data_IF_613654534826
#
_entry.id   IF_613654534826
#
_cell.length_a   1.000
_cell.length_b   1.000
_cell.length_c   1.000
_cell.angle_alpha   90.00
_cell.angle_beta   90.00
_cell.angle_gamma   90.00
#
_symmetry.space_group_name_H-M   'P 1'
#
loop_
_entity.id
_entity.type
_entity.pdbx_description
1 polymer ?
#
# COMPACT_ATOMS: atom_id res chain seq x y z
N UNK A 1 -11.20 -21.70 -5.59
CA UNK A 1 -10.70 -21.46 -4.00
C UNK A 1 -10.01 -20.50 -4.32
N UNK A 2 -10.54 -19.65 -5.54
CA UNK A 2 -10.03 -18.36 -5.17
C UNK A 2 -11.07 -16.54 -5.22
N UNK A 3 -12.54 -17.23 -5.21
CA UNK A 3 -13.41 -16.79 -4.95
C UNK A 3 -13.82 -16.10 -3.61
N UNK A 4 -13.34 -16.43 -2.72
CA UNK A 4 -13.72 -15.82 -1.61
C UNK A 4 -12.28 -14.29 -1.17
N UNK A 5 -11.23 -14.67 -1.43
CA UNK A 5 -10.43 -13.52 -1.51
C UNK A 5 -10.75 -11.84 -2.11
N UNK A 6 -11.93 -11.97 -3.26
CA UNK A 6 -11.97 -10.77 -4.20
C UNK A 6 -12.78 -10.49 -2.82
N UNK A 7 -14.49 -11.51 -2.63
CA UNK A 7 -15.16 -11.25 -1.87
C UNK A 7 -14.87 -10.08 -0.63
N UNK A 8 -13.93 -10.72 0.09
CA UNK A 8 -12.94 -9.90 1.57
C UNK A 8 -12.99 -8.09 1.45
N UNK A 9 -12.36 -8.04 -0.21
CA UNK A 9 -11.27 -6.63 -0.68
C UNK A 9 -13.01 -6.04 -0.94
N UNK A 10 -14.18 -6.21 -1.09
CA UNK A 10 -15.26 -5.40 -1.41
C UNK A 10 -15.79 -4.50 -0.41
N UNK A 11 -15.90 -5.32 1.21
CA UNK A 11 -16.88 -5.45 2.21
C UNK A 11 -16.19 -4.42 3.84
N UNK A 12 -14.96 -4.17 3.40
CA UNK A 12 -13.91 -4.04 4.87
C UNK A 12 -13.28 -2.32 4.47
N UNK A 13 -13.31 -0.95 5.09
CA UNK A 13 -12.86 0.03 4.14
C UNK A 13 -11.63 0.26 5.99
N UNK A 14 -11.57 -0.72 6.52
CA UNK A 14 -10.28 -0.55 7.28
C UNK A 14 -9.45 -1.78 6.72
N UNK A 15 -9.33 -2.42 5.22
CA UNK A 15 -8.14 -2.91 4.67
C UNK A 15 -7.84 -2.85 3.56
N UNK A 16 -8.78 -1.82 3.17
CA UNK A 16 -8.25 -0.44 1.66
C UNK A 16 -6.83 0.19 2.06
N UNK A 17 -6.04 0.04 2.89
CA UNK A 17 -4.83 0.73 3.22
C UNK A 17 -3.89 -0.12 3.07
N UNK A 18 -3.75 -1.53 3.02
CA UNK A 18 -2.88 -2.49 2.90
C UNK A 18 -2.42 -3.30 1.25
N UNK A 19 -1.83 -3.27 0.82
CA UNK A 19 -1.56 -3.51 -0.89
C UNK A 19 -1.68 -5.34 -0.83
N UNK A 20 -0.98 -5.06 0.56
CA UNK A 20 -0.71 -6.93 0.64
C UNK A 20 -1.62 -7.28 1.39
N UNK A 21 -2.21 -8.26 1.24
CA UNK A 21 -3.48 -9.00 2.28
C UNK A 21 -2.30 -10.18 3.16
N UNK A 22 -1.04 -10.05 3.12
CA UNK A 22 -0.25 -11.02 4.27
C UNK A 22 -0.42 -10.96 5.43
N UNK A 23 -0.70 -9.54 5.91
CA UNK A 23 -1.28 -8.95 7.51
C UNK A 23 -2.56 -9.27 7.59
N UNK A 24 -3.13 -9.03 6.70
CA UNK A 24 -4.88 -9.95 6.89
C UNK A 24 -5.33 -11.57 6.95
N UNK A 25 -4.13 -11.94 5.59
CA UNK A 25 -4.02 -13.45 5.89
C UNK A 25 -3.07 -14.29 6.93
N UNK A 26 -2.24 -13.64 7.14
CA UNK A 26 -1.63 -13.81 8.61
C UNK A 26 -2.81 -14.20 9.58
N UNK A 27 -3.30 -12.95 9.95
CA UNK A 27 -4.83 -12.71 10.89
C UNK A 27 -5.46 -13.85 10.80
N UNK A 28 -6.59 -13.77 9.60
CA UNK A 28 -6.90 -15.07 9.19
C UNK A 28 -6.69 -16.71 9.40
N UNK A 29 -5.05 -16.38 8.75
CA UNK A 29 -4.94 -18.13 8.89
C UNK A 29 -4.36 -18.15 11.02
N UNK A 30 -3.95 -17.26 11.45
CA UNK A 30 -3.79 -17.30 13.14
C UNK A 30 -5.12 -17.77 13.65
N UNK A 31 -6.00 -17.15 12.86
CA UNK A 31 -7.51 -17.34 13.61
C UNK A 31 -8.12 -18.93 13.43
N UNK A 32 -7.72 -19.24 11.93
CA UNK A 32 -8.23 -20.70 11.43
C UNK A 32 -7.54 -21.69 12.10
N UNK A 33 -6.60 -21.63 13.05
CA UNK A 33 -5.42 -22.36 13.15
C UNK A 33 -5.70 -23.12 14.94
N UNK A 34 -7.41 -21.81 15.38
CA UNK A 34 -7.49 -22.16 16.70
C UNK A 34 -8.95 -22.12 17.02
N UNK A 35 -9.54 -23.25 16.43
CA UNK A 35 -10.61 -23.62 16.63
C UNK A 35 -11.45 -24.37 17.64
N UNK A 36 -11.73 -23.25 18.82
CA UNK A 36 -12.84 -24.17 19.74
C UNK A 36 -14.13 -22.61 20.50
N UNK A 37 -14.98 -23.33 21.12
CA UNK A 37 -16.21 -22.76 21.43
C UNK A 37 -16.11 -21.28 20.95
N UNK A 38 -17.73 -20.71 21.09
CA UNK A 38 -18.07 -19.27 20.75
C UNK A 38 -17.36 -18.22 21.83
N UNK A 39 -17.82 -18.87 23.42
CA UNK A 39 -16.82 -17.91 24.20
C UNK A 39 -15.51 -17.82 24.19
N UNK A 40 -14.64 -19.08 24.16
CA UNK A 40 -13.08 -18.99 23.98
C UNK A 40 -12.57 -18.44 22.81
N UNK A 41 -13.65 -18.26 21.35
CA UNK A 41 -13.30 -17.81 20.30
C UNK A 41 -13.17 -15.89 20.44
N UNK A 42 -13.98 -15.61 21.41
CA UNK A 42 -14.51 -14.02 21.64
C UNK A 42 -12.62 -13.60 21.88
N UNK A 43 -12.34 -14.53 23.28
CA UNK A 43 -11.60 -13.88 23.51
C UNK A 43 -9.87 -13.91 23.05
N UNK A 44 -9.84 -15.10 22.35
CA UNK A 44 -8.90 -15.21 21.24
C UNK A 44 -8.84 -14.15 20.15
N UNK A 45 -9.74 -14.05 19.69
CA UNK A 45 -10.13 -13.00 18.66
C UNK A 45 -9.52 -11.15 19.57
N UNK A 46 -9.78 -11.24 20.97
CA UNK A 46 -9.54 -9.90 20.96
C UNK A 46 -7.96 -9.84 21.54
N UNK A 47 -7.11 -11.00 22.20
CA UNK A 47 -5.70 -11.46 22.23
C UNK A 47 -4.98 -11.12 20.77
N UNK A 48 -5.31 -11.55 19.25
CA UNK A 48 -4.87 -11.28 18.28
C UNK A 48 -4.93 -9.88 17.64
N UNK A 49 -6.33 -9.16 18.02
CA UNK A 49 -6.24 -7.71 17.91
C UNK A 49 -5.33 -7.36 18.52
N UNK A 50 -4.91 -7.09 20.03
CA UNK A 50 -4.28 -6.44 20.44
C UNK A 50 -2.57 -6.73 19.90
N UNK A 51 -2.32 -7.97 19.73
CA UNK A 51 -1.10 -8.26 18.85
C UNK A 51 -0.88 -8.09 18.35
N UNK A 52 -1.52 -7.86 17.18
CA UNK A 52 -1.64 -7.03 15.57
C UNK A 52 -1.66 -5.73 15.36
N UNK A 53 -2.30 -4.77 17.16
CA UNK A 53 -2.29 -3.78 17.22
C UNK A 53 -0.84 -3.00 17.41
N UNK A 54 0.01 -3.85 18.53
CA UNK A 54 1.08 -4.22 18.78
C UNK A 54 2.30 -4.03 17.88
N UNK A 55 1.81 -4.93 16.93
CA UNK A 55 2.66 -5.41 15.60
C UNK A 55 2.48 -3.91 14.74
N UNK A 56 1.95 -3.45 14.34
CA UNK A 56 1.65 -2.47 14.05
C UNK A 56 1.76 -0.92 14.17
N UNK A 57 1.99 -0.61 15.99
CA UNK A 57 2.73 -0.03 16.55
C UNK A 57 4.41 0.23 16.57
N UNK A 58 4.60 -1.01 16.56
CA UNK A 58 6.23 -1.53 16.49
C UNK A 58 6.38 -0.48 15.14
N UNK A 59 5.50 -1.78 14.05
CA UNK A 59 6.16 -1.43 12.58
C UNK A 59 6.18 0.22 12.42
N UNK A 60 5.32 0.46 12.57
CA UNK A 60 4.84 2.06 12.37
C UNK A 60 6.13 3.09 13.41
N UNK A 61 6.89 2.85 14.44
CA UNK A 61 7.85 3.60 14.84
C UNK A 61 8.94 3.31 13.95
N UNK A 62 9.14 1.54 14.07
CA UNK A 62 10.40 1.50 13.27
C UNK A 62 10.69 2.17 11.88
N UNK A 63 9.62 2.27 10.96
CA UNK A 63 8.99 2.86 9.78
C UNK A 63 9.99 4.38 9.87
N UNK A 64 9.61 5.24 11.01
CA UNK A 64 10.26 6.48 11.12
C UNK A 64 11.82 6.66 11.50
N UNK A 65 12.20 5.67 12.86
CA UNK A 65 13.06 6.02 13.85
C UNK A 65 14.29 4.80 13.54
N UNK A 66 14.08 3.77 12.52
CA UNK A 66 15.67 2.92 12.40
C UNK A 66 15.65 3.28 11.00
N UNK A 67 17.01 3.39 11.04
CA UNK A 67 18.02 3.85 9.71
C UNK A 67 19.01 2.91 9.15
N UNK A 68 19.12 2.73 7.99
CA UNK A 68 19.65 1.66 7.20
C UNK A 68 21.52 2.06 7.23
N UNK A 69 22.10 0.66 6.98
CA UNK A 69 23.85 1.27 7.53
C UNK A 69 23.90 0.45 6.29
N UNK A 70 25.01 0.99 5.66
CA UNK A 70 25.52 0.61 4.25
C UNK A 70 27.35 0.40 4.22
N UNK A 71 28.03 -0.51 3.98
CA UNK A 71 29.11 -0.51 3.75
C UNK A 71 29.17 -0.41 2.52
N UNK A 72 30.15 0.66 1.37
CA UNK A 72 30.79 0.81 0.20
C UNK A 72 29.83 1.62 -0.57
N UNK A 73 28.18 2.81 0.20
CA UNK A 73 27.93 4.28 -0.07
C UNK A 73 28.80 4.66 0.42
N UNK A 74 28.85 6.12 -0.08
CA UNK A 74 29.30 7.50 0.24
C UNK A 74 28.56 7.68 1.17
N UNK A 75 29.20 8.38 2.89
CA UNK A 75 28.65 8.72 3.80
C UNK A 75 27.60 10.11 3.24
N UNK A 76 28.18 11.26 2.54
CA UNK A 76 26.43 11.89 1.76
C UNK A 76 25.41 11.42 1.26
N UNK A 77 25.50 10.18 0.69
CA UNK A 77 24.65 9.89 -0.34
C UNK A 77 23.71 8.80 0.94
N UNK A 78 24.42 8.63 2.21
CA UNK A 78 23.89 7.29 2.49
C UNK A 78 23.22 8.50 4.21
N UNK A 79 23.51 9.65 4.15
CA UNK A 79 22.58 10.52 5.19
C UNK A 79 21.63 11.33 4.24
N UNK A 80 21.60 11.20 2.74
CA UNK A 80 19.92 11.76 2.07
C UNK A 80 19.07 10.72 2.20
N UNK A 81 20.07 9.39 1.94
CA UNK A 81 19.20 8.06 1.81
C UNK A 81 18.15 8.51 3.28
N UNK A 82 19.09 8.07 4.23
CA UNK A 82 18.45 8.04 5.84
C UNK A 82 17.25 9.62 6.05
N UNK A 83 17.03 10.10 5.38
CA UNK A 83 16.34 10.88 5.16
C UNK A 83 14.61 10.55 4.97
N UNK A 84 14.46 9.37 3.98
CA UNK A 84 13.49 8.71 3.22
C UNK A 84 12.95 7.37 4.58
N UNK A 85 11.58 7.10 4.59
CA UNK A 85 10.98 5.92 5.17
C UNK A 85 12.16 5.14 5.25
N UNK A 86 12.09 4.53 6.65
CA UNK A 86 13.34 2.76 6.23
C UNK A 86 12.82 1.84 5.58
N UNK A 87 11.25 1.77 5.04
CA UNK A 87 11.54 0.60 3.87
C UNK A 87 11.62 1.11 2.79
N UNK A 88 11.66 2.42 2.39
CA UNK A 88 12.74 3.04 0.87
C UNK A 88 14.36 3.09 1.03
N UNK A 89 14.92 3.28 2.72
CA UNK A 89 15.92 3.82 2.64
C UNK A 89 16.55 1.73 2.19
N UNK A 90 16.01 0.97 2.51
CA UNK A 90 16.47 -0.38 2.41
C UNK A 90 16.09 -0.70 0.42
N UNK A 91 15.47 0.10 0.17
CA UNK A 91 15.18 -0.13 -1.52
C UNK A 91 16.12 0.82 -2.17
N UNK A 92 16.48 2.18 -1.46
CA UNK A 92 17.94 3.18 -2.54
C UNK A 92 19.01 2.10 -2.22
N UNK A 93 19.60 1.66 -0.66
CA UNK A 93 21.02 1.04 -0.73
C UNK A 93 21.05 -0.03 -1.18
N UNK A 94 19.90 -0.67 -1.75
CA UNK A 94 20.35 -1.88 -2.71
C UNK A 94 20.41 -2.11 -3.98
N UNK A 95 20.09 -0.59 -4.68
CA UNK A 95 20.37 0.12 -6.14
C UNK A 95 21.94 0.77 -5.93
N UNK A 96 21.88 1.50 -4.77
CA UNK A 96 23.56 2.03 -4.53
C UNK A 96 24.37 0.97 -4.73
N UNK A 97 24.35 -0.07 -3.75
CA UNK A 97 24.88 -1.37 -3.75
C UNK A 97 25.07 -2.07 -5.14
N UNK A 98 24.11 -2.10 -5.66
CA UNK A 98 24.08 -2.56 -6.91
C UNK A 98 24.97 -2.11 -7.91
N UNK A 99 25.44 -0.44 -8.13
CA UNK A 99 26.91 -0.64 -8.87
C UNK A 99 27.98 -1.43 -8.78
N UNK A 100 28.31 -1.31 -7.55
CA UNK A 100 29.50 -2.52 -7.57
C UNK A 100 29.41 -3.99 -8.11
N UNK A 101 28.07 -4.67 -8.13
CA UNK A 101 27.80 -5.44 -9.08
C UNK A 101 27.74 -5.07 -10.61
N UNK A 102 27.40 -4.34 -10.93
CA UNK A 102 28.32 -3.41 -12.73
C UNK A 102 29.22 -3.77 -12.71
N UNK A 103 30.10 -2.90 -11.84
CA UNK A 103 31.58 -2.86 -11.92
C UNK A 103 32.32 -3.92 -11.97
N UNK A 104 31.71 -4.57 -11.47
CA UNK A 104 32.79 -6.16 -11.18
C UNK A 104 32.30 -7.05 -12.69
N UNK A 105 31.15 -6.95 -13.22
CA UNK A 105 30.54 -7.34 -14.39
C UNK A 105 31.17 -6.62 -15.60
N UNK A 106 32.36 -5.60 -15.40
CA UNK A 106 32.47 -4.64 -16.73
C UNK A 106 31.44 -3.87 -17.38
N UNK A 107 30.44 -3.32 -16.90
CA UNK A 107 29.61 -2.42 -17.23
C UNK A 107 30.25 -0.70 -17.44
N UNK A 108 29.88 -0.14 -17.96
CA UNK A 108 30.44 1.15 -18.51
C UNK A 108 29.41 2.42 -17.67
N UNK A 109 29.94 3.31 -17.80
CA UNK A 109 28.77 4.15 -16.86
C UNK A 109 27.73 3.79 -18.01
N UNK A 110 26.73 4.27 -17.59
CA UNK A 110 25.13 4.69 -18.40
C UNK A 110 25.23 5.60 -19.23
N UNK A 111 26.30 6.49 -19.15
CA UNK A 111 25.66 8.21 -20.16
C UNK A 111 24.31 8.89 -19.72
N UNK A 112 23.61 8.63 -18.70
CA UNK A 112 22.65 9.77 -18.23
C UNK A 112 23.15 11.32 -18.40
N UNK A 113 22.12 11.72 -19.24
CA UNK A 113 22.38 13.76 -18.88
C UNK A 113 21.62 14.42 -18.14
N UNK A 114 20.23 13.01 -17.75
CA UNK A 114 19.40 13.57 -17.05
C UNK A 114 18.50 12.41 -16.24
N UNK A 115 17.99 12.41 -15.65
CA UNK A 115 17.41 11.50 -14.05
C UNK A 115 16.66 10.57 -15.38
N UNK A 116 16.06 10.50 -16.20
CA UNK A 116 15.30 9.67 -16.86
C UNK A 116 16.11 8.38 -17.39
N UNK A 117 15.77 7.45 -16.41
CA UNK A 117 16.42 6.12 -16.67
C UNK A 117 14.63 5.22 -16.66
N UNK A 118 14.73 4.55 -18.13
CA UNK A 118 13.31 3.65 -18.78
C UNK A 118 13.85 2.10 -17.87
N UNK A 119 14.63 1.98 -16.45
CA UNK A 119 14.87 0.63 -15.70
C UNK A 119 13.25 0.62 -14.81
N UNK A 120 13.49 -0.82 -15.25
CA UNK A 120 12.13 -1.36 -13.97
C UNK A 120 12.34 -0.97 -12.65
N UNK A 121 12.80 -0.89 -12.02
CA UNK A 121 13.46 -0.09 -10.84
C UNK A 121 12.93 1.60 -10.54
N UNK A 122 13.54 2.10 -11.19
CA UNK A 122 12.83 3.55 -11.91
C UNK A 122 11.76 3.85 -12.07
N UNK A 123 11.18 3.17 -12.98
CA UNK A 123 9.99 3.14 -13.66
C UNK A 123 8.50 2.68 -12.67
N UNK A 124 9.11 1.86 -11.41
CA UNK A 124 7.97 1.18 -10.82
C UNK A 124 8.22 2.10 -9.40
N UNK A 125 8.98 2.57 -8.81
CA UNK A 125 9.47 3.45 -7.99
C UNK A 125 9.76 4.98 -8.21
N UNK A 126 10.33 5.33 -9.40
CA UNK A 126 10.25 6.69 -9.22
C UNK A 126 11.65 7.20 -8.19
N UNK A 127 12.80 6.08 -7.87
CA UNK A 127 13.23 6.25 -6.67
C UNK A 127 14.90 6.53 -7.95
N UNK A 128 15.81 7.09 -7.12
CA UNK A 128 17.22 6.47 -7.82
C UNK A 128 17.63 5.56 -8.06
N UNK A 129 17.93 4.41 -9.38
CA UNK A 129 18.30 3.09 -9.44
C UNK A 129 19.68 3.49 -9.68
N UNK A 130 20.27 2.10 -9.59
CA UNK A 130 21.70 1.97 -9.61
C UNK A 130 22.17 2.33 -11.03
N UNK A 131 21.04 2.62 -12.23
CA UNK A 131 21.84 3.18 -13.42
C UNK A 131 22.02 5.21 -12.82
N UNK A 132 21.37 5.47 -12.56
CA UNK A 132 21.24 7.08 -11.44
C UNK A 132 22.39 6.80 -10.85
N UNK A 133 22.80 6.12 -9.85
CA UNK A 133 24.08 5.90 -8.67
C UNK A 133 25.38 5.79 -9.79
N UNK A 134 25.25 4.90 -10.83
CA UNK A 134 26.63 4.61 -11.30
C UNK A 134 26.58 6.33 -12.07
N UNK A 135 25.82 6.46 -12.91
CA UNK A 135 26.29 7.90 -13.64
C UNK A 135 26.88 8.88 -12.63
N UNK A 136 25.65 8.76 -11.09
CA UNK A 136 26.64 10.16 -9.79
C UNK A 136 27.63 9.88 -9.84
N UNK A 137 28.16 8.40 -9.27
CA UNK A 137 29.79 8.22 -8.81
C UNK A 137 30.87 7.83 -9.66
N UNK A 138 30.26 7.96 -11.07
CA UNK A 138 31.59 7.79 -11.89
C UNK A 138 31.06 8.89 -12.90
N UNK A 139 30.26 9.26 -13.02
CA UNK A 139 30.46 10.57 -14.49
C UNK A 139 29.12 11.90 -14.16
N UNK A 140 28.06 11.80 -14.78
CA UNK A 140 27.48 12.89 -14.28
C UNK A 140 26.84 13.12 -12.91
N UNK A 141 27.47 14.18 -12.38
CA UNK A 141 27.11 14.29 -11.12
C UNK A 141 25.27 14.76 -10.87
N UNK A 142 24.29 13.70 -10.81
CA UNK A 142 22.86 13.59 -11.28
C UNK A 142 22.05 14.11 -9.69
N UNK A 143 22.80 13.27 -8.52
CA UNK A 143 21.95 13.23 -7.25
C UNK A 143 22.66 14.86 -6.50
N UNK A 144 21.93 16.08 -6.64
CA UNK A 144 21.59 17.35 -6.10
C UNK A 144 20.86 17.09 -4.97
N UNK A 145 21.15 18.03 -3.95
CA UNK A 145 20.06 18.37 -2.65
C UNK A 145 18.98 18.29 -3.00
N UNK A 146 18.79 19.39 -4.32
CA UNK A 146 17.54 19.32 -4.78
C UNK A 146 16.51 18.36 -5.36
N UNK A 147 17.76 17.38 -6.09
CA UNK A 147 16.92 16.23 -6.77
C UNK A 147 16.59 15.27 -5.70
N UNK A 148 17.23 15.33 -4.33
CA UNK A 148 16.83 14.26 -3.20
C UNK A 148 15.77 14.92 -2.78
N UNK A 149 15.40 16.24 -2.56
CA UNK A 149 14.21 16.96 -1.84
C UNK A 149 12.77 16.96 -3.04
N UNK A 150 13.21 16.41 -4.38
CA UNK A 150 12.08 16.29 -5.15
C UNK A 150 11.77 14.79 -5.07
N UNK A 151 12.59 14.02 -4.83
CA UNK A 151 12.43 12.38 -4.90
C UNK A 151 11.47 12.08 -3.14
N UNK A 152 11.63 13.14 -2.37
CA UNK A 152 11.06 13.07 -1.13
C UNK A 152 10.06 13.59 -0.69
N UNK A 153 9.64 14.58 -1.96
CA UNK A 153 8.31 15.64 -1.61
C UNK A 153 6.95 14.52 -2.40
N UNK A 154 7.84 13.66 -3.56
CA UNK A 154 7.30 12.78 -4.71
C UNK A 154 6.68 11.85 -3.42
N UNK A 155 7.24 11.62 -2.35
CA UNK A 155 6.59 10.79 -1.14
C UNK A 155 5.48 11.30 -0.45
N UNK A 156 6.15 12.37 0.12
CA UNK A 156 5.01 13.22 1.36
C UNK A 156 3.87 13.61 0.67
N UNK A 157 3.92 13.97 -0.95
CA UNK A 157 2.82 14.08 -1.59
C UNK A 157 1.60 13.35 -2.05
N UNK A 158 2.04 12.20 -2.00
CA UNK A 158 1.51 10.67 -2.48
C UNK A 158 1.46 9.87 -1.45
N UNK A 159 2.07 9.59 -0.66
CA UNK A 159 2.36 8.51 -0.17
C UNK A 159 2.90 7.27 -0.68
N UNK A 160 2.18 6.29 0.11
CA UNK A 160 2.63 4.88 -0.97
C UNK A 160 1.47 4.15 -2.16
N UNK A 161 1.01 5.50 -2.71
CA UNK A 161 -0.07 5.15 -3.78
C UNK A 161 0.72 5.51 -5.26
N UNK A 162 1.59 5.86 -4.98
CA UNK A 162 2.60 6.20 -6.48
C UNK A 162 3.54 4.84 -6.68
N UNK A 163 3.36 4.30 -5.65
CA UNK A 163 4.27 2.88 -5.94
C UNK A 163 3.29 1.60 -6.13
N UNK A 164 2.60 1.74 -5.75
CA UNK A 164 1.13 0.76 -5.51
C UNK A 164 0.63 0.47 -7.32
N UNK A 165 0.19 1.73 -7.99
CA UNK A 165 -0.31 1.68 -9.23
C UNK A 165 0.52 1.37 -10.14
N UNK A 166 2.44 1.29 -9.94
CA UNK A 166 3.21 1.16 -10.84
C UNK A 166 3.40 -0.15 -11.09
N UNK A 167 3.12 -0.89 -10.22
CA UNK A 167 3.29 -2.07 -10.15
C UNK A 167 2.71 -2.84 -11.67
N UNK A 168 1.91 -2.34 -12.32
CA UNK A 168 1.01 -3.22 -12.93
C UNK A 168 0.87 -2.76 -14.57
N UNK A 169 1.46 -2.13 -14.89
CA UNK A 169 1.55 -1.20 -16.43
C UNK A 169 2.90 -2.73 -17.15
N UNK A 170 2.04 -3.80 -17.83
CA UNK A 170 1.87 -4.49 -18.74
C UNK A 170 1.17 -3.09 -19.59
N UNK A 171 1.90 -2.75 -20.73
CA UNK A 171 0.78 -1.59 -21.43
C UNK A 171 -0.13 -2.46 -22.07
N UNK A 172 -1.48 -2.59 -21.19
CA UNK A 172 -2.80 -3.12 -21.64
C UNK A 172 -3.89 -1.71 -21.85
N UNK A 173 -4.01 -1.27 -23.30
CA UNK A 173 -5.02 -0.42 -23.69
C UNK A 173 -6.21 -0.91 -22.45
N UNK A 174 -6.46 0.19 -21.64
CA UNK A 174 -7.85 -0.06 -21.06
C UNK A 174 -8.81 -0.08 -22.00
N UNK A 175 -9.40 -1.69 -21.61
CA UNK A 175 -10.63 -1.57 -22.51
C UNK A 175 -12.00 -0.27 -21.61
N UNK A 176 -13.05 0.17 -22.37
CA UNK A 176 -13.86 0.96 -22.05
C UNK A 176 -14.98 -0.08 -20.55
N UNK A 177 -14.90 -1.33 -20.61
CA UNK A 177 -15.08 -1.77 -19.75
C UNK A 177 -14.14 -1.74 -18.50
N UNK A 178 -13.02 -2.26 -18.52
CA UNK A 178 -11.87 -1.88 -17.19
C UNK A 178 -11.97 -0.24 -16.77
N UNK A 179 -12.62 0.62 -17.78
CA UNK A 179 -12.41 2.51 -17.08
C UNK A 179 -13.89 2.32 -16.10
N UNK A 180 -15.56 1.80 -17.13
CA UNK A 180 -16.68 2.04 -16.37
C UNK A 180 -16.34 1.01 -15.20
N UNK A 181 -15.61 -0.08 -14.75
CA UNK A 181 -15.07 -0.72 -13.68
C UNK A 181 -14.51 -0.06 -12.61
N UNK A 182 -13.02 0.35 -12.84
CA UNK A 182 -12.81 1.72 -12.14
C UNK A 182 -13.57 2.83 -11.46
N UNK A 183 -14.54 3.66 -12.78
CA UNK A 183 -15.16 4.70 -12.77
C UNK A 183 -16.12 3.86 -11.22
N UNK A 184 -16.90 3.05 -11.65
CA UNK A 184 -18.21 2.56 -10.33
C UNK A 184 -17.01 2.03 -9.46
N UNK A 185 -15.56 1.58 -8.83
CA UNK A 185 -15.27 1.71 -7.69
C UNK A 185 -14.91 2.77 -6.93
N UNK A 186 -14.82 3.83 -7.57
CA UNK A 186 -14.56 5.39 -7.50
C UNK A 186 -15.71 5.58 -6.95
N UNK A 187 -16.74 5.61 -7.53
CA UNK A 187 -18.43 5.89 -7.35
C UNK A 187 -18.51 5.30 -5.52
N UNK A 188 -18.45 3.80 -5.59
CA UNK A 188 -18.91 3.33 -4.51
C UNK A 188 -17.41 4.02 -3.75
N UNK A 189 -16.93 3.34 -3.64
CA UNK A 189 -15.43 4.50 -2.92
C UNK A 189 -16.05 5.45 -1.81
N UNK A 190 -16.57 6.75 -2.61
CA UNK A 190 -17.15 8.00 -2.57
C UNK A 190 -18.10 7.84 -1.44
N UNK A 191 -18.99 7.10 -1.89
CA UNK A 191 -20.18 6.61 -1.13
C UNK A 191 -20.11 5.96 0.32
N UNK A 192 -19.37 5.05 0.26
CA UNK A 192 -19.06 4.34 1.53
C UNK A 192 -18.68 5.23 2.33
N UNK A 193 -17.21 6.12 2.02
CA UNK A 193 -16.98 7.52 2.79
C UNK A 193 -17.94 8.33 3.62
N UNK A 194 -18.97 8.68 2.62
CA UNK A 194 -19.71 9.93 2.80
C UNK A 194 -20.53 9.26 3.61
N UNK A 195 -21.30 7.92 3.43
CA UNK A 195 -21.83 6.85 4.82
C UNK A 195 -21.45 6.83 5.83
N UNK A 196 -19.63 6.74 6.23
CA UNK A 196 -19.16 6.88 6.97
C UNK A 196 -18.81 7.75 7.96
N UNK A 197 -18.94 9.03 7.24
CA UNK A 197 -18.87 10.18 8.14
C UNK A 197 -20.72 10.99 8.31
N UNK A 198 -21.35 10.45 8.07
CA UNK A 198 -22.57 10.64 8.12
C UNK A 198 -23.04 9.33 9.84
N UNK A 199 -22.87 8.27 9.64
CA UNK A 199 -22.39 7.48 10.74
C UNK A 199 -21.64 8.58 11.69
N UNK A 200 -20.45 8.56 12.04
CA UNK A 200 -20.09 8.93 13.22
C UNK A 200 -20.24 10.40 13.18
N UNK A 201 -21.06 11.74 12.59
CA UNK A 201 -21.39 12.42 13.05
C UNK A 201 -22.63 12.10 14.23
N UNK A 202 -23.68 11.16 13.52
CA UNK A 202 -24.63 10.82 14.25
C UNK A 202 -24.26 9.94 15.76
N UNK A 203 -23.28 9.04 15.47
CA UNK A 203 -22.43 8.76 16.69
C UNK A 203 -22.15 10.04 17.65
N UNK A 204 -21.54 11.58 17.39
CA UNK A 204 -20.64 12.15 18.32
C UNK A 204 -21.92 13.08 18.64
N UNK A 205 -23.19 13.27 18.39
CA UNK A 205 -24.59 13.55 19.33
C UNK A 205 -25.01 12.71 20.38
N UNK A 206 -24.57 11.63 20.18
CA UNK A 206 -24.64 11.02 21.72
C UNK A 206 -25.92 10.19 21.64
N UNK A 207 -26.75 10.48 20.79
CA UNK A 207 -28.39 10.29 20.81
C UNK A 207 -28.25 8.52 20.41
N UNK A 208 -28.44 7.65 21.39
CA UNK A 208 -28.75 6.06 20.67
C UNK A 208 -29.80 5.67 20.31
N UNK A 209 -30.64 6.62 19.89
CA UNK A 209 -32.03 6.02 19.18
C UNK A 209 -31.65 6.22 17.76
N UNK A 210 -31.07 7.79 17.22
CA UNK A 210 -31.00 7.61 16.26
C UNK A 210 -29.99 7.39 15.71
N UNK A 211 -28.73 6.65 16.19
CA UNK A 211 -27.31 5.40 16.06
C UNK A 211 -28.46 4.14 15.63
N UNK A 212 -29.05 4.14 16.04
CA UNK A 212 -29.91 2.90 15.99
C UNK A 212 -30.94 2.82 15.08
N UNK A 213 -31.47 3.98 14.84
CA UNK A 213 -32.39 4.33 13.60
C UNK A 213 -31.46 4.26 12.52
N UNK A 214 -30.38 4.58 12.18
CA UNK A 214 -29.33 4.93 11.17
C UNK A 214 -29.00 3.96 10.61
N UNK A 215 -28.85 2.91 11.58
CA UNK A 215 -28.13 1.47 11.35
C UNK A 215 -29.18 0.65 10.97
N UNK A 216 -30.25 0.40 11.55
CA UNK A 216 -31.13 -0.13 11.19
C UNK A 216 -31.71 0.37 9.31
N UNK A 217 -31.48 1.61 9.18
CA UNK A 217 -31.83 1.96 7.67
C UNK A 217 -30.59 1.83 6.33
N UNK A 218 -29.23 1.85 7.49
CA UNK A 218 -28.84 1.24 6.67
C UNK A 218 -28.02 -0.08 6.25
N UNK A 219 -28.96 -0.87 6.99
CA UNK A 219 -29.16 -2.31 6.69
C UNK A 219 -29.77 -2.90 5.64
N UNK A 220 -30.83 -2.28 6.34
CA UNK A 220 -32.17 -2.45 5.02
C UNK A 220 -31.30 -2.06 3.90
N UNK A 221 -31.10 -0.66 3.33
CA UNK A 221 -30.53 -0.50 2.20
C UNK A 221 -29.26 -1.67 1.57
N UNK A 222 -28.27 -2.41 2.20
CA UNK A 222 -27.71 -3.12 2.15
C UNK A 222 -27.81 -4.46 1.91
N UNK A 223 -29.12 -4.99 2.70
CA UNK A 223 -29.66 -6.04 2.49
C UNK A 223 -30.54 -6.01 1.35
N UNK A 224 -31.46 -4.69 0.78
CA UNK A 224 -32.05 -4.54 -0.55
C UNK A 224 -30.85 -4.67 -1.60
N UNK A 225 -29.68 -4.49 -1.71
CA UNK A 225 -28.40 -4.74 -2.63
C UNK A 225 -28.00 -6.02 -2.73
N UNK A 226 -27.61 -6.73 -1.52
CA UNK A 226 -27.56 -7.93 -1.00
C UNK A 226 -27.95 -9.03 -1.88
N UNK A 227 -29.63 -8.80 -1.67
CA UNK A 227 -30.87 -9.76 -2.48
C UNK A 227 -30.86 -9.67 -3.87
N UNK A 228 -30.44 -8.70 -4.67
CA UNK A 228 -30.25 -7.92 -5.99
C UNK A 228 -29.23 -8.75 -6.73
N UNK A 229 -28.08 -8.92 -5.54
CA UNK A 229 -26.92 -10.16 -6.19
C UNK A 229 -27.29 -11.34 -6.43
N UNK A 230 -27.41 -12.02 -4.93
CA UNK A 230 -28.34 -12.86 -5.23
C UNK A 230 -29.21 -13.84 -5.95
N UNK A 231 -30.06 -12.93 -6.90
CA UNK A 231 -31.20 -13.58 -7.55
C UNK A 231 -30.53 -13.61 -9.32
N UNK A 232 -29.48 -12.02 -9.47
CA UNK A 232 -28.49 -12.62 -10.66
C UNK A 232 -27.70 -13.45 -10.97
N UNK A 233 -27.32 -14.02 -9.40
CA UNK A 233 -26.71 -15.39 -9.58
C UNK A 233 -27.54 -16.57 -9.90
N UNK A 234 -28.79 -16.84 -9.24
CA UNK A 234 -29.62 -18.18 -9.64
C UNK A 234 -30.38 -18.11 -11.01
N UNK A 235 -30.40 -16.99 -11.99
CA UNK A 235 -31.02 -17.28 -13.61
C UNK A 235 -29.78 -17.19 -14.25
N UNK A 236 -28.34 -17.69 -14.29
CA UNK A 236 -27.26 -18.05 -14.41
C UNK A 236 -27.10 -20.03 -15.19
N UNK A 237 -28.02 -20.41 -14.41
CA UNK A 237 -27.88 -22.54 -14.42
C UNK A 237 -28.53 -22.74 -15.34
#
# INVERSE_FOLDING_TARGET
MEKWGLWARQHSPLLLQVTSTNSLESFHSELKKKSSSLHGAVHKIVDIDYKKRSEAESASFDFRIKKVSAYGVDDDILEEIKKFPFPFQQLIVKEACAVMNRLEKGKGVPGLSSLDCFCLFRHRYLLPCKHIFHEHMYGNKLLTADVWQMFRATFEENGFEVYESRESFIEYVQTEQQKSAEDRRIAVGELTERMRDRYWRVEEMGDAEKTRTFISMLEASVNLIISCFDDNLNEKT
#
